data_IF_467936737807
#
_entry.id   IF_467936737807
#
_cell.length_a   1.000
_cell.length_b   1.000
_cell.length_c   1.000
_cell.angle_alpha   90.00
_cell.angle_beta   90.00
_cell.angle_gamma   90.00
#
_symmetry.space_group_name_H-M   'P 1'
#
loop_
_entity.id
_entity.type
_entity.pdbx_description
1 polymer ?
#
# COMPACT_ATOMS: atom_id res chain seq x y z
N UNK A 1 -0.56 -4.07 28.21
CA UNK A 1 -0.53 -2.93 27.63
C UNK A 1 -1.82 -2.03 26.88
N UNK A 2 -1.87 -1.05 27.69
CA UNK A 2 -3.05 -0.18 26.96
C UNK A 2 -3.00 0.45 25.29
N UNK A 3 -3.79 -0.19 24.58
CA UNK A 3 -3.44 0.21 23.10
C UNK A 3 -3.77 1.96 22.84
N UNK A 4 -2.89 2.40 23.13
CA UNK A 4 -3.40 4.31 22.77
C UNK A 4 -3.62 4.32 21.27
N UNK A 5 -4.96 4.14 21.41
CA UNK A 5 -5.52 5.15 20.06
C UNK A 5 -5.66 6.46 19.63
N UNK A 6 -4.53 6.67 18.56
CA UNK A 6 -4.06 7.89 18.38
C UNK A 6 -5.32 9.11 18.02
N UNK A 7 -5.47 9.85 18.47
CA UNK A 7 -6.85 11.28 18.26
C UNK A 7 -6.83 11.37 16.83
N UNK A 8 -6.35 10.70 15.75
CA UNK A 8 -6.59 11.22 14.59
C UNK A 8 -6.46 12.49 14.08
N UNK A 9 -6.65 13.07 12.68
CA UNK A 9 -6.56 14.24 12.52
C UNK A 9 -7.79 15.07 12.85
N UNK A 10 -6.98 16.04 13.12
CA UNK A 10 -7.71 17.32 14.00
C UNK A 10 -7.61 18.41 13.55
N UNK A 11 -8.73 18.91 13.12
CA UNK A 11 -9.20 20.34 12.89
C UNK A 11 -7.98 21.28 13.77
N UNK A 12 -7.19 22.42 13.20
CA UNK A 12 -6.20 23.51 13.77
C UNK A 12 -6.54 24.56 12.98
N UNK A 13 -6.77 25.64 13.80
CA UNK A 13 -6.55 26.80 13.07
C UNK A 13 -5.72 27.50 11.79
N UNK A 14 -5.85 28.65 11.07
CA UNK A 14 -5.27 28.85 10.12
C UNK A 14 -4.49 30.38 10.50
N UNK A 15 -4.05 29.89 11.69
CA UNK A 15 -3.19 30.91 11.72
C UNK A 15 -1.26 30.10 12.14
N UNK A 16 -0.60 31.39 12.62
CA UNK A 16 1.09 30.62 12.62
C UNK A 16 0.87 29.09 14.01
N UNK A 17 1.59 28.62 13.84
CA UNK A 17 1.54 27.40 14.66
C UNK A 17 2.82 27.73 15.63
N UNK A 18 2.55 28.28 16.96
CA UNK A 18 3.28 28.75 18.09
C UNK A 18 4.40 27.58 17.98
N UNK A 19 3.82 26.50 18.93
CA UNK A 19 5.11 25.24 18.88
C UNK A 19 5.74 25.01 18.05
N UNK A 20 7.21 24.85 17.87
CA UNK A 20 8.04 25.30 16.96
C UNK A 20 8.23 23.26 16.41
N UNK A 21 8.08 22.62 17.63
CA UNK A 21 7.65 21.21 17.12
C UNK A 21 6.78 20.68 15.88
N UNK A 22 5.32 21.33 16.61
CA UNK A 22 4.39 20.94 15.45
C UNK A 22 4.08 22.06 14.47
N UNK A 23 5.27 22.53 14.54
CA UNK A 23 5.34 24.04 13.23
C UNK A 23 6.15 23.16 12.52
N UNK A 24 7.49 22.30 12.42
CA UNK A 24 8.47 21.39 11.98
C UNK A 24 7.58 20.85 11.16
N UNK A 25 6.95 19.94 11.89
CA UNK A 25 6.18 18.54 11.26
C UNK A 25 5.09 18.89 10.52
N UNK A 26 4.44 20.34 10.77
CA UNK A 26 3.38 20.47 9.62
C UNK A 26 3.52 20.84 8.56
N UNK A 27 4.96 21.79 8.71
CA UNK A 27 5.54 22.55 7.39
C UNK A 27 6.10 21.33 6.91
N UNK A 28 6.52 19.65 7.41
CA UNK A 28 7.29 18.87 6.26
C UNK A 28 5.75 18.34 5.87
N UNK A 29 4.79 18.25 6.28
CA UNK A 29 3.67 17.11 5.82
C UNK A 29 3.20 17.55 4.80
N UNK A 30 2.68 19.21 4.94
CA UNK A 30 2.43 20.43 4.10
C UNK A 30 3.10 20.20 2.81
N UNK A 31 3.83 20.66 2.91
CA UNK A 31 5.55 20.85 1.88
C UNK A 31 5.11 19.47 0.75
N UNK A 32 5.27 18.18 1.61
CA UNK A 32 4.77 17.46 1.03
C UNK A 32 3.84 17.01 0.36
N UNK A 33 2.64 17.26 1.38
CA UNK A 33 1.52 17.37 0.40
C UNK A 33 0.81 18.22 -0.84
N UNK A 34 1.84 19.51 -1.05
CA UNK A 34 1.80 20.42 -1.91
C UNK A 34 2.32 20.06 -2.99
N UNK A 35 3.23 19.66 -2.77
CA UNK A 35 4.18 18.84 -4.09
C UNK A 35 3.22 17.25 -4.80
N UNK A 36 2.88 16.63 -3.69
CA UNK A 36 1.76 15.82 -4.68
C UNK A 36 0.50 16.18 -5.09
N UNK A 37 0.31 17.49 -4.66
CA UNK A 37 -1.05 18.00 -5.52
C UNK A 37 -0.43 18.76 -6.62
N UNK A 38 0.84 19.49 -6.73
CA UNK A 38 1.49 20.24 -7.89
C UNK A 38 1.69 19.15 -8.99
N UNK A 39 2.03 17.80 -8.39
CA UNK A 39 2.63 16.50 -9.48
C UNK A 39 1.26 15.93 -9.80
N UNK A 40 -0.03 15.81 -9.37
CA UNK A 40 -1.30 15.63 -9.47
C UNK A 40 -1.90 16.70 -10.84
N UNK A 41 -1.52 18.16 -10.66
CA UNK A 41 -2.00 18.59 -11.61
C UNK A 41 -1.62 18.73 -12.88
N UNK A 42 -0.04 18.78 -12.93
CA UNK A 42 0.73 18.15 -14.25
C UNK A 42 0.72 17.22 -14.81
N UNK A 43 0.13 16.27 -14.20
CA UNK A 43 -0.36 14.83 -15.22
C UNK A 43 -1.72 15.31 -15.70
N UNK A 44 -2.65 15.62 -14.64
CA UNK A 44 -4.03 15.89 -15.27
C UNK A 44 -3.86 16.97 -16.59
N UNK A 45 -3.41 18.13 -16.28
CA UNK A 45 -3.81 19.34 -16.95
C UNK A 45 -2.45 19.72 -18.11
N UNK A 46 -2.04 19.06 -17.49
CA UNK A 46 -0.11 19.32 -18.81
C UNK A 46 0.04 20.59 -18.53
N UNK A 47 0.25 21.25 -17.07
CA UNK A 47 0.30 22.41 -16.96
C UNK A 47 1.60 22.63 -16.41
N UNK A 48 2.66 23.91 -16.47
CA UNK A 48 3.93 24.17 -15.82
C UNK A 48 3.71 25.15 -14.87
N UNK A 49 4.33 24.32 -13.54
CA UNK A 49 4.59 24.95 -12.02
C UNK A 49 5.63 24.94 -11.73
N UNK A 50 5.96 25.66 -10.64
CA UNK A 50 7.16 26.19 -9.87
C UNK A 50 6.16 26.55 -8.81
N UNK A 51 7.13 25.82 -7.76
CA UNK A 51 6.88 26.21 -6.21
C UNK A 51 8.25 25.90 -5.37
N UNK A 52 8.33 27.55 -5.29
CA UNK A 52 9.20 27.63 -3.76
C UNK A 52 8.86 27.98 -2.40
N UNK A 53 9.74 27.41 -1.22
CA UNK A 53 9.16 27.37 0.14
C UNK A 53 10.05 27.50 1.18
N UNK A 54 10.01 28.81 1.81
CA UNK A 54 11.24 28.54 3.27
C UNK A 54 10.56 27.91 4.09
N UNK A 55 11.66 27.24 4.35
CA UNK A 55 11.15 26.58 5.96
C UNK A 55 11.08 27.84 6.71
N UNK A 56 10.73 27.55 7.93
CA UNK A 56 10.78 28.00 9.79
C UNK A 56 12.26 28.44 9.72
N UNK A 57 13.35 28.05 9.23
CA UNK A 57 14.78 27.93 9.56
C UNK A 57 15.54 28.87 8.21
N UNK A 58 14.99 29.64 7.67
CA UNK A 58 14.94 29.96 6.34
C UNK A 58 15.37 29.67 5.30
N UNK A 59 15.69 27.59 5.45
CA UNK A 59 15.99 27.27 4.28
C UNK A 59 15.12 26.57 2.86
N UNK A 60 15.03 27.22 1.54
CA UNK A 60 14.49 27.13 1.00
C UNK A 60 14.62 25.22 -0.03
N UNK A 61 12.92 24.92 -0.19
CA UNK A 61 12.61 24.17 -0.90
C UNK A 61 12.07 24.30 -2.13
N UNK A 62 12.20 23.34 -3.35
CA UNK A 62 11.82 23.97 -3.90
C UNK A 62 10.85 22.58 -4.87
N UNK A 63 10.16 23.14 -5.74
CA UNK A 63 9.84 21.97 -6.75
C UNK A 63 9.35 22.38 -8.07
N UNK A 64 10.00 22.14 -9.37
CA UNK A 64 9.59 22.46 -10.51
C UNK A 64 9.51 21.90 -11.61
N UNK A 65 8.14 21.81 -12.55
CA UNK A 65 7.79 21.01 -13.45
C UNK A 65 7.93 22.09 -14.88
N UNK A 66 8.43 21.84 -16.15
CA UNK A 66 9.70 20.77 -16.85
C UNK A 66 10.64 20.92 -15.74
N UNK A 67 11.06 21.99 -15.88
CA UNK A 67 12.81 22.41 -15.08
C UNK A 67 12.51 23.78 -14.68
N UNK A 68 13.39 24.30 -13.83
CA UNK A 68 13.79 25.12 -12.50
C UNK A 68 13.81 26.15 -13.98
N UNK A 69 14.71 26.22 -14.73
CA UNK A 69 15.54 27.20 -15.33
C UNK A 69 14.45 27.85 -17.00
N UNK A 70 13.40 27.05 -17.48
CA UNK A 70 12.35 26.90 -18.23
C UNK A 70 11.28 28.13 -17.28
N UNK A 71 10.73 27.14 -16.11
CA UNK A 71 9.93 28.02 -15.72
C UNK A 71 10.35 29.69 -14.95
N UNK A 72 11.81 29.62 -14.19
CA UNK A 72 12.39 30.56 -13.86
C UNK A 72 12.09 31.73 -15.48
N UNK A 73 12.94 31.71 -16.36
CA UNK A 73 12.65 32.02 -17.57
C UNK A 73 11.45 32.73 -18.29
N UNK A 74 10.18 31.59 -18.43
CA UNK A 74 9.13 31.99 -18.78
C UNK A 74 8.38 32.90 -17.59
N UNK A 75 8.41 32.76 -16.36
CA UNK A 75 7.87 34.41 -15.41
C UNK A 75 8.63 35.45 -15.25
N UNK A 76 10.37 35.45 -15.68
CA UNK A 76 10.47 36.47 -15.93
C UNK A 76 10.60 37.33 -17.90
N UNK A 77 9.50 36.57 -18.46
CA UNK A 77 9.84 36.57 -20.10
C UNK A 77 8.52 35.86 -20.47
N UNK A 78 7.56 36.62 -19.75
CA UNK A 78 5.93 35.94 -20.60
C UNK A 78 5.87 36.02 -21.85
N UNK A 79 6.40 36.92 -22.66
CA UNK A 79 6.08 36.93 -24.09
C UNK A 79 7.09 36.45 -24.68
N UNK A 80 8.36 36.37 -24.51
CA UNK A 80 9.57 35.60 -25.16
C UNK A 80 9.61 33.56 -25.15
N UNK A 81 9.80 33.28 -26.55
CA UNK A 81 10.26 32.11 -25.84
C UNK A 81 11.20 31.69 -25.55
N UNK A 82 11.05 30.22 -25.42
CA UNK A 82 12.59 29.79 -24.23
C UNK A 82 13.37 29.33 -25.58
N UNK A 83 14.95 29.67 -25.45
CA UNK A 83 15.89 29.06 -25.97
C UNK A 83 15.14 27.52 -27.05
N UNK A 84 16.29 27.06 -27.70
CA UNK A 84 16.13 25.75 -28.75
C UNK A 84 16.55 24.85 -27.65
N UNK A 85 17.69 25.33 -26.68
CA UNK A 85 18.10 24.30 -26.15
C UNK A 85 17.21 23.88 -24.73
N UNK A 86 17.00 24.76 -23.79
CA UNK A 86 16.05 25.13 -22.99
C UNK A 86 14.49 24.17 -23.19
N UNK A 87 13.81 24.41 -24.06
CA UNK A 87 12.75 23.67 -24.94
C UNK A 87 13.04 22.16 -25.18
N UNK A 88 13.79 21.60 -25.77
CA UNK A 88 14.39 20.59 -25.82
C UNK A 88 14.63 19.52 -24.75
N UNK A 89 15.23 20.15 -23.80
CA UNK A 89 15.50 19.64 -22.10
C UNK A 89 14.12 19.77 -21.58
N UNK A 90 13.50 20.84 -21.25
CA UNK A 90 12.18 20.89 -21.21
C UNK A 90 10.87 19.78 -21.10
N UNK A 91 11.20 19.30 -23.20
CA UNK A 91 10.34 18.40 -23.48
C UNK A 91 10.71 17.42 -23.40
N UNK A 92 12.40 16.66 -22.94
CA UNK A 92 12.58 15.92 -22.92
C UNK A 92 12.17 15.27 -21.68
N UNK A 93 12.03 16.03 -20.47
CA UNK A 93 11.93 15.93 -19.19
C UNK A 93 10.29 15.67 -18.96
N UNK A 94 9.15 16.37 -19.82
CA UNK A 94 8.28 16.26 -20.23
C UNK A 94 8.20 14.78 -20.35
N UNK A 95 8.48 14.00 -21.30
CA UNK A 95 8.37 13.00 -22.09
C UNK A 95 8.38 12.15 -20.88
N UNK A 96 9.55 11.82 -20.17
CA UNK A 96 10.31 10.98 -19.23
C UNK A 96 9.07 10.79 -18.10
N UNK A 97 8.78 12.26 -17.47
CA UNK A 97 7.60 12.11 -16.36
C UNK A 97 6.27 11.16 -17.26
N UNK A 98 5.80 11.68 -18.43
CA UNK A 98 5.07 10.58 -19.13
C UNK A 98 5.17 9.68 -19.62
N UNK A 99 6.43 8.61 -19.69
CA UNK A 99 6.32 7.66 -19.56
C UNK A 99 6.62 7.03 -18.20
N UNK A 100 7.00 7.71 -17.46
CA UNK A 100 6.62 6.82 -15.87
C UNK A 100 5.95 6.59 -15.35
N UNK A 101 4.97 7.65 -15.69
CA UNK A 101 3.21 7.79 -15.36
C UNK A 101 2.29 6.33 -16.20
N UNK A 102 2.77 6.65 -17.52
CA UNK A 102 2.41 5.31 -18.09
C UNK A 102 2.53 4.14 -17.56
N UNK A 103 3.78 3.76 -17.25
CA UNK A 103 4.18 2.23 -16.13
C UNK A 103 3.51 2.62 -14.98
N UNK A 104 3.73 3.40 -14.46
CA UNK A 104 2.80 3.35 -13.33
C UNK A 104 1.44 2.57 -13.09
N UNK A 105 0.60 3.27 -14.14
CA UNK A 105 -0.50 3.03 -14.67
C UNK A 105 -0.44 1.35 -15.33
N UNK A 106 0.16 0.86 -15.43
CA UNK A 106 0.40 -0.62 -15.94
C UNK A 106 0.99 -1.54 -14.54
N UNK A 107 1.34 -0.67 -13.77
CA UNK A 107 1.75 -2.09 -12.95
C UNK A 107 0.78 -1.79 -11.76
N UNK A 108 0.07 -0.70 -11.65
CA UNK A 108 -1.45 -0.54 -10.88
C UNK A 108 -2.32 -1.74 -11.27
N UNK A 109 -2.71 -1.37 -12.52
CA UNK A 109 -3.96 -2.60 -13.74
C UNK A 109 -2.94 -3.94 -13.08
N UNK A 110 -1.93 -3.97 -13.39
CA UNK A 110 -0.95 -5.37 -13.02
C UNK A 110 -1.38 -6.28 -11.32
N UNK A 111 -1.31 -5.19 -10.44
CA UNK A 111 -1.65 -5.36 -9.09
C UNK A 111 -3.05 -5.89 -8.70
N UNK A 112 -4.09 -4.71 -9.02
CA UNK A 112 -5.35 -5.28 -9.37
C UNK A 112 -5.64 -6.59 -9.75
N UNK A 113 -4.93 -7.01 -10.88
CA UNK A 113 -5.13 -8.39 -11.45
C UNK A 113 -4.44 -9.78 -10.53
N UNK A 114 -3.48 -9.10 -9.91
CA UNK A 114 -3.36 -10.12 -8.85
C UNK A 114 -4.12 -10.60 -7.66
N UNK A 115 -4.79 -9.37 -7.32
CA UNK A 115 -5.17 -9.22 -6.31
C UNK A 115 -6.82 -9.90 -6.33
N UNK A 116 -7.33 -9.23 -7.59
CA UNK A 116 -8.66 -10.50 -8.05
C UNK A 116 -8.27 -11.78 -8.10
N UNK A 117 -7.28 -12.48 -8.47
CA UNK A 117 -7.15 -13.60 -8.71
C UNK A 117 -6.73 -14.36 -7.32
N UNK A 118 -5.99 -13.81 -6.04
CA UNK A 118 -6.30 -14.15 -5.10
C UNK A 118 -6.95 -14.32 -4.83
N UNK A 119 -8.30 -13.21 -4.65
CA UNK A 119 -9.37 -13.23 -3.95
C UNK A 119 -10.28 -14.47 -4.76
N UNK A 120 -10.28 -15.01 -5.41
CA UNK A 120 -10.78 -15.90 -6.80
C UNK A 120 -10.27 -17.32 -6.02
N UNK A 121 -9.10 -17.44 -6.13
CA UNK A 121 -8.61 -18.85 -5.70
C UNK A 121 -8.85 -18.71 -3.97
N UNK A 122 -9.03 -17.83 -3.15
CA UNK A 122 -9.48 -18.18 -1.77
C UNK A 122 -10.86 -18.49 -1.59
N UNK A 123 -11.59 -17.91 -2.60
CA UNK A 123 -12.83 -18.27 -2.46
C UNK A 123 -13.57 -19.77 -3.20
N UNK A 124 -12.76 -20.10 -3.87
CA UNK A 124 -13.00 -21.64 -4.53
C UNK A 124 -12.13 -22.44 -3.72
N UNK A 125 -11.32 -22.44 -3.33
CA UNK A 125 -10.55 -23.25 -1.61
C UNK A 125 -11.76 -23.30 -0.54
N UNK A 126 -12.43 -21.99 -0.05
CA UNK A 126 -13.16 -22.00 0.87
C UNK A 126 -14.41 -23.03 0.47
N UNK A 127 -15.22 -22.49 -0.89
CA UNK A 127 -15.95 -23.60 -1.44
C UNK A 127 -16.00 -24.69 -1.44
N UNK A 128 -14.45 -25.66 -2.01
CA UNK A 128 -14.04 -26.45 -1.64
C UNK A 128 -14.04 -27.73 -0.64
N UNK A 129 -13.78 -26.58 0.51
CA UNK A 129 -13.55 -26.69 2.10
C UNK A 129 -14.85 -27.13 2.34
N UNK A 130 -16.20 -26.28 2.05
CA UNK A 130 -17.36 -26.60 2.66
C UNK A 130 -17.85 -27.71 1.63
N UNK A 131 -17.75 -27.77 0.61
CA UNK A 131 -18.65 -28.92 -0.43
C UNK A 131 -17.88 -30.48 0.54
N UNK A 132 -17.16 -30.53 0.63
CA UNK A 132 -15.70 -31.70 1.43
C UNK A 132 -16.59 -31.95 2.71
N UNK A 133 -16.53 -30.93 3.73
CA UNK A 133 -17.64 -30.80 4.88
C UNK A 133 -18.74 -31.23 4.69
N UNK A 134 -19.39 -30.61 3.85
CA UNK A 134 -20.82 -31.03 3.73
C UNK A 134 -21.44 -32.05 3.18
N UNK A 135 -20.47 -33.36 2.17
CA UNK A 135 -20.73 -34.29 1.67
C UNK A 135 -20.16 -35.50 2.85
N UNK A 136 -19.14 -35.00 4.01
CA UNK A 136 -18.50 -35.97 5.05
C UNK A 136 -19.62 -35.92 6.16
N UNK A 137 -20.46 -34.97 6.08
CA UNK A 137 -21.52 -34.43 7.47
C UNK A 137 -22.98 -35.17 6.60
N UNK A 138 -22.94 -34.98 5.56
CA UNK A 138 -24.35 -35.58 5.08
C UNK A 138 -24.33 -37.54 4.80
N UNK A 139 -22.77 -37.71 5.35
CA UNK A 139 -22.56 -39.06 5.51
C UNK A 139 -23.24 -39.98 6.26
N UNK A 140 -22.77 -39.11 7.65
CA UNK A 140 -22.73 -39.22 8.92
C UNK A 140 -24.09 -39.18 9.20
N UNK A 141 -24.95 -38.45 9.00
CA UNK A 141 -26.18 -37.86 9.46
C UNK A 141 -26.65 -39.32 8.64
N UNK A 142 -26.17 -40.68 7.93
CA UNK A 142 -27.19 -41.63 7.73
C UNK A 142 -27.17 -42.36 8.47
N UNK A 143 -25.62 -42.48 9.59
CA UNK A 143 -25.25 -44.15 10.67
C UNK A 143 -26.48 -44.21 11.02
N UNK A 144 -26.53 -45.48 11.64
CA UNK A 144 -27.29 -45.54 12.70
C UNK A 144 -26.73 -45.89 14.21
N UNK A 145 -27.62 -45.63 15.46
CA UNK A 145 -27.25 -45.62 16.54
C UNK A 145 -25.98 -46.33 16.92
N UNK A 146 -25.94 -47.60 16.70
CA UNK A 146 -24.34 -48.38 16.83
C UNK A 146 -23.59 -48.39 16.03
N UNK A 147 -23.82 -47.83 15.18
CA UNK A 147 -22.52 -47.47 13.92
C UNK A 147 -21.72 -46.09 14.39
N UNK A 148 -22.87 -45.17 14.73
CA UNK A 148 -21.97 -43.72 15.25
C UNK A 148 -21.18 -43.95 16.17
N UNK A 149 -21.29 -45.02 17.50
CA UNK A 149 -20.99 -45.42 18.14
C UNK A 149 -19.12 -46.31 17.80
N UNK A 150 -19.21 -47.17 17.66
CA UNK A 150 -18.29 -47.77 16.74
C UNK A 150 -17.15 -46.92 16.21
N UNK A 151 -17.96 -45.58 14.92
CA UNK A 151 -17.44 -44.37 14.46
C UNK A 151 -16.54 -43.31 15.16
N UNK A 152 -17.24 -43.26 16.51
CA UNK A 152 -16.70 -42.12 17.58
C UNK A 152 -15.73 -42.94 18.26
N UNK A 153 -15.68 -44.24 18.45
CA UNK A 153 -14.11 -45.22 19.19
C UNK A 153 -13.37 -45.08 18.27
N UNK A 154 -13.21 -45.08 16.99
CA UNK A 154 -12.36 -45.17 15.96
C UNK A 154 -12.04 -43.48 16.10
N UNK A 155 -12.22 -42.40 15.79
CA UNK A 155 -12.35 -41.15 15.87
C UNK A 155 -11.59 -40.82 16.87
N UNK A 156 -12.24 -41.21 18.07
CA UNK A 156 -10.79 -41.40 19.27
C UNK A 156 -9.50 -41.82 19.51
N UNK A 157 -9.66 -42.90 18.77
CA UNK A 157 -8.10 -43.29 18.06
C UNK A 157 -7.41 -42.96 17.63
N UNK A 158 -8.20 -42.66 16.27
CA UNK A 158 -7.18 -41.46 15.28
C UNK A 158 -6.68 -40.26 15.81
N UNK A 159 -7.14 -39.60 16.87
CA UNK A 159 -6.85 -38.30 17.19
C UNK A 159 -5.90 -38.77 18.50
N UNK A 160 -5.96 -39.65 19.05
CA UNK A 160 -4.90 -39.96 20.46
C UNK A 160 -3.85 -40.44 18.98
N UNK A 161 -3.87 -41.08 18.07
CA UNK A 161 -2.53 -41.74 17.63
C UNK A 161 -1.61 -40.55 17.13
N UNK A 162 -2.80 -39.22 16.30
CA UNK A 162 -2.40 -38.28 15.78
C UNK A 162 -2.04 -37.53 16.91
N UNK A 163 -2.06 -36.93 17.91
CA UNK A 163 -1.25 -36.11 19.25
C UNK A 163 -0.12 -37.26 19.66
N UNK A 164 -0.34 -38.31 19.75
CA UNK A 164 0.98 -38.75 19.99
C UNK A 164 2.08 -38.26 19.18
N UNK A 165 1.98 -39.10 17.80
CA UNK A 165 2.65 -38.59 16.90
C UNK A 165 3.11 -36.85 16.66
N UNK A 166 2.17 -35.74 16.96
CA UNK A 166 3.11 -34.62 17.02
C UNK A 166 3.63 -34.06 18.03
N UNK A 167 3.65 -35.14 19.40
CA UNK A 167 4.55 -34.93 20.54
C UNK A 167 5.92 -35.58 20.39
N UNK A 168 5.59 -36.55 19.73
CA UNK A 168 7.04 -36.86 19.53
C UNK A 168 7.82 -35.78 18.43
N UNK A 169 7.42 -35.26 17.63
CA UNK A 169 7.77 -34.17 16.52
C UNK A 169 8.67 -32.82 17.19
N UNK A 170 7.83 -32.94 18.53
CA UNK A 170 7.94 -31.13 19.35
C UNK A 170 9.44 -32.18 19.93
N UNK A 171 8.93 -32.99 20.94
CA UNK A 171 10.18 -33.63 21.71
C UNK A 171 11.44 -33.92 21.13
N UNK A 172 11.30 -34.63 20.06
CA UNK A 172 12.31 -34.77 19.11
C UNK A 172 13.10 -33.67 18.34
N UNK A 173 12.30 -32.49 18.62
CA UNK A 173 13.19 -31.24 17.64
C UNK A 173 14.04 -30.59 19.44
N UNK A 174 14.38 -30.95 20.21
CA UNK A 174 14.78 -30.63 21.75
C UNK A 174 16.02 -31.80 22.01
N UNK A 175 16.19 -32.80 21.32
CA UNK A 175 17.25 -33.53 21.10
C UNK A 175 18.83 -33.27 19.88
N UNK A 176 18.73 -32.53 19.05
CA UNK A 176 19.52 -32.30 18.25
C UNK A 176 20.44 -30.90 18.24
N UNK A 177 20.12 -30.75 19.41
CA UNK A 177 20.86 -29.40 20.29
C UNK A 177 21.63 -29.34 21.39
N UNK A 178 22.29 -30.47 20.95
CA UNK A 178 23.93 -30.36 21.84
C UNK A 178 25.23 -30.94 21.41
#
# INVERSE_FOLDING_TARGET
MENTKNKGRRKIPMKKIEKQGDRYSTFSKRRTGLYKKASELITKCDVDIGVTIFSPTGKPFSFFHPTTDAIIYRFQNPDMQLSPSTRLVATHVRNRVNQLNSRLAELDTKLDTIEDAAIARKKVYDQVIETRHRGWWESIEQLNADEVIEFEAWLNNVVFHMHNRLNQLKNGASSSGM
#
